data_IF_677645908703
#
_entry.id   IF_677645908703
#
_cell.length_a   1.000
_cell.length_b   1.000
_cell.length_c   1.000
_cell.angle_alpha   90.00
_cell.angle_beta   90.00
_cell.angle_gamma   90.00
#
_symmetry.space_group_name_H-M   'P 1'
#
loop_
_entity.id
_entity.type
_entity.pdbx_description
1 polymer ?
#
# COMPACT_ATOMS: atom_id res chain seq x y z
N UNK A 1 7.65 24.79 -35.54
CA UNK A 1 6.59 23.71 -35.86
C UNK A 1 5.84 23.77 -34.11
N UNK A 2 4.67 24.27 -34.27
CA UNK A 2 3.91 23.81 -32.61
C UNK A 2 3.25 22.82 -33.03
N UNK A 3 4.12 21.90 -31.92
CA UNK A 3 3.41 20.40 -31.95
C UNK A 3 2.09 20.66 -30.98
N UNK A 4 1.19 19.45 -31.73
CA UNK A 4 -0.03 20.03 -31.30
C UNK A 4 0.39 18.56 -30.46
N UNK A 5 -0.81 18.93 -29.24
CA UNK A 5 -1.12 18.40 -28.17
C UNK A 5 -1.74 17.85 -27.91
N UNK A 6 -1.97 15.78 -28.35
CA UNK A 6 -3.75 15.46 -28.26
C UNK A 6 -3.69 15.27 -26.99
N UNK A 7 -4.72 16.00 -26.50
CA UNK A 7 -5.64 15.97 -25.07
C UNK A 7 -6.33 14.19 -25.02
N UNK A 8 -6.25 13.65 -24.33
CA UNK A 8 -7.41 12.45 -23.77
C UNK A 8 -7.61 12.24 -22.11
N UNK A 9 -9.07 12.56 -22.48
CA UNK A 9 -9.16 13.07 -20.94
C UNK A 9 -10.18 12.20 -20.28
N UNK A 10 -9.75 11.33 -19.62
CA UNK A 10 -11.10 10.10 -18.54
C UNK A 10 -11.67 11.24 -17.24
N UNK A 11 -12.84 10.78 -17.30
CA UNK A 11 -13.77 11.17 -16.15
C UNK A 11 -14.13 10.07 -15.20
N UNK A 12 -14.36 10.29 -13.91
CA UNK A 12 -14.42 9.52 -13.34
C UNK A 12 -15.17 9.71 -11.90
N UNK A 13 -16.45 10.27 -11.23
CA UNK A 13 -16.96 10.62 -9.86
C UNK A 13 -16.48 12.31 -9.75
N UNK A 14 -17.25 13.32 -11.00
CA UNK A 14 -17.29 14.44 -10.94
C UNK A 14 -15.90 15.28 -11.12
N UNK A 15 -14.28 13.96 -10.93
CA UNK A 15 -12.76 14.25 -11.12
C UNK A 15 -12.51 14.00 -12.66
N UNK A 16 -11.92 14.77 -13.04
CA UNK A 16 -11.29 14.76 -14.50
C UNK A 16 -9.48 14.64 -14.25
N UNK A 17 -8.83 13.52 -15.32
CA UNK A 17 -7.76 13.62 -15.01
C UNK A 17 -7.11 13.49 -16.83
N UNK A 18 -6.57 14.11 -17.62
CA UNK A 18 -5.95 14.06 -19.19
C UNK A 18 -4.25 13.36 -18.73
N UNK A 19 -4.97 12.12 -19.70
CA UNK A 19 -3.34 11.39 -19.72
C UNK A 19 -2.65 11.63 -20.54
N UNK A 20 -2.64 12.46 -21.60
CA UNK A 20 -1.79 13.36 -22.61
C UNK A 20 -0.37 13.55 -21.64
N UNK A 21 -1.23 13.92 -20.87
CA UNK A 21 0.53 14.63 -19.82
C UNK A 21 1.01 13.88 -19.35
N UNK A 22 1.11 12.07 -19.43
CA UNK A 22 1.85 10.82 -19.00
C UNK A 22 2.43 10.42 -19.93
N UNK A 23 3.79 10.09 -19.94
CA UNK A 23 4.42 9.08 -20.83
C UNK A 23 3.30 7.66 -20.30
N UNK A 24 3.61 6.53 -21.83
CA UNK A 24 3.23 5.06 -21.55
C UNK A 24 3.69 4.59 -20.88
N UNK A 25 4.84 5.04 -20.10
CA UNK A 25 5.92 3.90 -18.95
C UNK A 25 5.16 4.65 -17.31
N UNK A 26 4.43 5.53 -17.69
CA UNK A 26 4.20 6.59 -16.33
C UNK A 26 3.66 5.24 -15.32
N UNK A 27 4.19 4.88 -14.18
CA UNK A 27 3.36 4.04 -13.44
C UNK A 27 1.80 4.61 -12.71
N UNK A 28 0.99 3.71 -12.80
CA UNK A 28 0.04 4.13 -12.32
C UNK A 28 -0.40 5.74 -11.07
N UNK A 29 0.34 5.35 -10.35
CA UNK A 29 0.50 5.73 -8.50
C UNK A 29 0.23 7.36 -9.13
N UNK A 30 1.30 8.21 -9.86
CA UNK A 30 0.80 8.96 -10.22
C UNK A 30 -0.32 9.64 -10.73
N UNK A 31 -0.90 9.14 -11.77
CA UNK A 31 -1.95 8.91 -12.47
C UNK A 31 -3.11 9.48 -11.64
N UNK A 32 -3.39 8.14 -10.57
CA UNK A 32 -3.88 8.26 -9.54
C UNK A 32 -4.03 9.58 -8.97
N UNK A 33 -2.68 10.43 -8.39
CA UNK A 33 -2.49 11.10 -7.77
C UNK A 33 -2.99 12.68 -8.72
N UNK A 34 -2.44 12.72 -9.65
CA UNK A 34 -3.36 13.84 -10.38
C UNK A 34 -4.72 13.99 -10.34
N UNK A 35 -5.48 12.47 -10.65
CA UNK A 35 -7.09 12.62 -10.34
C UNK A 35 -7.46 13.06 -9.18
N UNK A 36 -6.50 12.13 -8.11
CA UNK A 36 -7.30 12.67 -6.81
C UNK A 36 -7.17 14.40 -6.51
N UNK A 37 -6.01 15.32 -6.83
CA UNK A 37 -5.64 16.89 -7.10
C UNK A 37 -7.07 17.39 -8.07
N UNK A 38 -7.70 16.52 -8.67
CA UNK A 38 -8.40 17.08 -9.77
C UNK A 38 -7.87 18.58 -10.36
N UNK A 39 -6.87 18.77 -10.64
CA UNK A 39 -6.12 20.19 -11.45
C UNK A 39 -5.87 19.36 -13.03
N UNK A 40 -6.82 19.05 -13.40
CA UNK A 40 -6.61 18.46 -15.63
C UNK A 40 -5.86 18.99 -16.04
N UNK A 41 -5.00 20.09 -15.69
CA UNK A 41 -4.69 21.10 -16.70
C UNK A 41 -3.15 21.31 -16.26
N UNK A 42 -2.74 20.81 -14.59
CA UNK A 42 -1.90 21.38 -14.00
C UNK A 42 -0.81 20.51 -14.33
N UNK A 43 0.64 21.02 -15.12
CA UNK A 43 1.62 20.30 -15.81
C UNK A 43 2.61 19.78 -14.31
N UNK A 44 2.48 20.60 -13.69
CA UNK A 44 3.40 20.32 -12.19
C UNK A 44 2.72 19.38 -11.38
N UNK A 45 1.93 18.42 -12.03
CA UNK A 45 1.51 17.19 -11.08
C UNK A 45 1.88 15.90 -11.84
N UNK A 46 2.73 16.21 -13.18
CA UNK A 46 3.38 15.25 -13.80
C UNK A 46 4.33 14.62 -13.07
N UNK A 47 4.88 13.22 -12.76
CA UNK A 47 6.43 12.90 -12.42
C UNK A 47 7.36 13.82 -13.15
N UNK A 48 8.19 14.42 -12.93
CA UNK A 48 9.64 14.61 -13.39
C UNK A 48 10.27 13.34 -13.08
N UNK A 49 10.79 13.29 -14.35
CA UNK A 49 11.98 11.94 -14.36
C UNK A 49 12.91 12.18 -12.86
N UNK A 50 12.68 11.22 -12.21
CA UNK A 50 13.41 11.16 -11.25
C UNK A 50 15.05 11.18 -11.82
N UNK A 51 16.27 11.98 -10.67
CA UNK A 51 17.43 11.65 -11.41
C UNK A 51 17.75 9.98 -10.81
N UNK A 52 18.39 9.29 -11.48
CA UNK A 52 18.68 7.93 -11.45
C UNK A 52 18.74 7.68 -10.02
N UNK A 53 18.60 6.89 -9.19
CA UNK A 53 19.13 6.20 -7.76
C UNK A 53 21.03 6.41 -8.10
N UNK A 54 21.37 6.89 -6.93
CA UNK A 54 23.06 6.55 -7.18
C UNK A 54 22.84 4.54 -6.59
N UNK A 55 24.04 4.44 -7.29
CA UNK A 55 24.81 2.78 -7.01
C UNK A 55 24.82 2.74 -5.73
N UNK A 56 24.31 1.56 -5.75
CA UNK A 56 24.99 1.08 -4.66
C UNK A 56 25.71 0.21 -4.35
N UNK A 57 26.97 0.70 -4.14
CA UNK A 57 28.38 -0.34 -3.67
C UNK A 57 28.39 -0.94 -2.95
N UNK A 58 28.32 -2.14 -3.10
CA UNK A 58 28.40 -3.48 -2.26
C UNK A 58 29.44 -3.37 -1.76
N UNK A 59 29.62 -2.69 -0.22
CA UNK A 59 30.59 -2.60 0.39
C UNK A 59 30.56 -3.52 2.02
N UNK A 60 31.06 -4.96 1.66
CA UNK A 60 30.56 -5.94 2.86
C UNK A 60 32.01 -6.08 3.78
N UNK A 61 32.80 -4.68 4.08
CA UNK A 61 33.63 -4.43 4.65
C UNK A 61 33.81 -2.91 5.85
N UNK A 62 32.04 -2.48 5.82
CA UNK A 62 32.16 -1.10 6.82
C UNK A 62 32.07 -1.94 8.33
N UNK A 63 32.27 -2.81 8.74
CA UNK A 63 31.70 -3.35 10.39
C UNK A 63 33.49 -3.23 11.13
N UNK A 64 34.24 -2.89 10.35
CA UNK A 64 35.30 -3.09 11.18
C UNK A 64 36.40 -1.52 11.34
N UNK A 65 35.72 -0.55 10.69
CA UNK A 65 36.46 0.69 10.29
C UNK A 65 35.88 1.75 11.02
N UNK A 66 35.04 1.67 12.88
CA UNK A 66 34.28 2.34 13.42
C UNK A 66 35.75 3.69 14.19
N UNK A 67 36.63 2.94 14.37
CA UNK A 67 37.72 3.89 14.57
C UNK A 67 38.91 3.29 14.19
N UNK A 68 39.76 4.31 13.30
CA UNK A 68 40.91 4.80 12.83
C UNK A 68 42.22 4.08 13.42
N UNK A 69 43.31 3.73 13.05
CA UNK A 69 44.42 3.53 13.69
C UNK A 69 44.91 4.64 14.75
N UNK A 70 44.39 5.94 14.26
CA UNK A 70 45.22 7.02 15.56
C UNK A 70 43.87 6.94 16.93
N UNK A 71 43.00 5.82 16.57
CA UNK A 71 42.20 6.43 17.97
C UNK A 71 40.55 7.47 17.55
N UNK A 72 40.77 8.04 16.72
CA UNK A 72 39.44 8.79 15.92
C UNK A 72 37.99 8.00 15.42
N UNK A 73 37.29 8.70 15.47
CA UNK A 73 35.81 8.27 14.81
C UNK A 73 35.54 8.53 13.42
N UNK A 74 35.59 7.94 12.44
CA UNK A 74 35.09 7.43 11.35
C UNK A 74 34.18 7.98 11.15
N UNK A 75 33.43 8.77 9.99
CA UNK A 75 32.01 9.28 9.78
C UNK A 75 31.49 8.09 8.86
N UNK A 76 30.14 7.71 9.38
CA UNK A 76 29.22 6.76 9.05
C UNK A 76 28.76 7.12 7.82
N UNK A 77 28.72 6.63 6.78
CA UNK A 77 27.77 7.45 5.34
C UNK A 77 26.88 6.57 5.35
N UNK A 78 26.67 5.19 5.77
CA UNK A 78 25.89 3.87 5.76
C UNK A 78 25.13 3.24 6.38
N UNK A 79 24.02 2.94 6.89
CA UNK A 79 23.38 2.05 8.04
C UNK A 79 24.09 0.42 7.44
N UNK A 80 24.51 0.01 8.43
CA UNK A 80 24.94 -1.70 7.98
C UNK A 80 23.79 -2.47 7.51
N UNK A 81 23.81 -3.51 6.56
CA UNK A 81 22.66 -4.11 5.97
C UNK A 81 21.91 -4.90 7.26
N UNK A 82 20.70 -4.50 6.59
CA UNK A 82 19.66 -5.44 8.12
C UNK A 82 19.96 -6.45 7.82
N UNK A 83 19.91 -7.57 9.30
CA UNK A 83 20.06 -8.72 9.62
C UNK A 83 18.98 -9.43 8.50
N UNK A 84 19.74 -10.63 7.64
CA UNK A 84 19.00 -11.20 6.82
C UNK A 84 17.49 -11.94 7.86
N UNK A 85 16.42 -11.48 7.63
CA UNK A 85 15.73 -11.70 8.46
C UNK A 85 15.32 -13.16 8.54
N UNK A 86 15.63 -13.99 9.86
CA UNK A 86 15.14 -15.50 10.25
C UNK A 86 13.46 -15.67 9.94
N UNK A 87 13.05 -16.06 9.03
CA UNK A 87 11.87 -16.39 8.06
C UNK A 87 11.24 -16.85 9.72
N UNK A 88 10.63 -15.63 10.10
CA UNK A 88 9.53 -15.56 11.02
C UNK A 88 8.23 -16.37 10.30
N UNK A 89 8.73 -17.60 10.21
CA UNK A 89 6.92 -18.24 9.78
C UNK A 89 6.45 -17.78 11.15
N UNK A 90 4.87 -17.76 10.83
CA UNK A 90 4.65 -17.43 9.81
C UNK A 90 4.93 -16.09 9.23
N UNK A 91 5.26 -15.67 7.59
CA UNK A 91 5.33 -14.42 7.19
C UNK A 91 3.11 -13.53 6.99
N UNK A 92 2.80 -14.49 7.85
CA UNK A 92 0.90 -14.19 7.86
C UNK A 92 0.81 -13.73 9.20
N UNK A 93 1.32 -12.12 9.89
CA UNK A 93 0.55 -11.72 11.05
C UNK A 93 -1.24 -12.13 10.92
N UNK A 94 -1.57 -11.94 10.22
CA UNK A 94 -2.94 -12.74 9.49
C UNK A 94 -3.78 -13.68 9.71
N UNK A 95 -4.29 -13.98 10.85
CA UNK A 95 -4.84 -15.20 11.01
C UNK A 95 -5.79 -15.62 10.09
N UNK A 96 -5.52 -17.08 9.80
CA UNK A 96 -6.45 -17.65 8.25
C UNK A 96 -7.87 -17.00 8.88
N UNK A 97 -8.92 -16.79 7.86
CA UNK A 97 -10.50 -16.51 8.41
C UNK A 97 -11.05 -17.71 9.02
N UNK A 98 -12.28 -17.31 10.45
CA UNK A 98 -12.87 -18.15 10.51
C UNK A 98 -13.82 -18.23 9.60
N UNK A 99 -14.10 -19.77 9.02
CA UNK A 99 -15.30 -20.40 8.27
C UNK A 99 -16.50 -19.57 8.99
N UNK A 100 -17.55 -18.82 8.25
CA UNK A 100 -18.42 -18.54 8.62
C UNK A 100 -19.76 -19.41 7.32
N UNK A 101 -20.45 -20.13 7.35
CA UNK A 101 -21.56 -20.28 6.70
C UNK A 101 -22.07 -18.68 6.07
N UNK A 102 -21.90 -18.18 5.13
CA UNK A 102 -22.13 -17.64 4.10
C UNK A 102 -23.88 -17.69 3.86
N UNK A 103 -24.60 -16.51 5.04
CA UNK A 103 -26.69 -17.49 4.74
C UNK A 103 -26.81 -16.44 3.22
N UNK A 104 -27.39 -17.34 2.26
CA UNK A 104 -28.16 -16.86 0.85
C UNK A 104 -28.54 -15.44 0.84
N UNK A 105 -27.83 -14.39 0.88
CA UNK A 105 -29.24 -13.50 0.47
C UNK A 105 -30.17 -13.34 0.09
N UNK A 106 -30.93 -13.94 1.39
CA UNK A 106 -32.54 -13.69 0.90
C UNK A 106 -33.73 -12.50 1.12
N UNK A 107 -33.67 -12.29 -0.56
CA UNK A 107 -34.64 -10.58 -0.51
C UNK A 107 -36.39 -10.43 -0.11
N UNK A 108 -36.40 -11.95 0.04
CA UNK A 108 -37.97 -12.10 0.35
C UNK A 108 -38.80 -11.83 1.59
N UNK A 109 -38.51 -11.28 2.48
CA UNK A 109 -38.81 -11.08 3.84
C UNK A 109 -40.02 -11.30 4.42
N UNK A 110 -41.10 -11.29 3.63
CA UNK A 110 -42.81 -11.90 3.48
C UNK A 110 -42.56 -13.61 4.15
N UNK A 111 -42.89 -13.46 5.17
CA UNK A 111 -43.40 -14.74 6.28
C UNK A 111 -41.96 -15.24 7.04
N UNK A 112 -41.19 -14.65 6.88
CA UNK A 112 -39.90 -14.86 7.66
C UNK A 112 -39.53 -14.23 9.11
N UNK A 113 -39.42 -14.85 10.19
CA UNK A 113 -38.98 -14.60 11.27
C UNK A 113 -37.51 -14.16 11.72
N UNK A 114 -37.68 -13.12 11.37
CA UNK A 114 -36.03 -12.43 11.30
C UNK A 114 -35.52 -12.56 12.84
N UNK A 115 -33.96 -12.67 12.72
CA UNK A 115 -33.55 -12.72 13.93
C UNK A 115 -33.62 -11.23 14.59
N UNK A 116 -33.56 -11.34 16.16
CA UNK A 116 -33.96 -9.95 16.84
C UNK A 116 -32.84 -9.67 17.35
N UNK A 117 -32.83 -7.66 17.69
CA UNK A 117 -31.69 -7.77 17.72
C UNK A 117 -30.49 -8.35 18.73
N UNK A 118 -31.19 -8.49 19.93
CA UNK A 118 -30.43 -9.36 21.06
C UNK A 118 -29.63 -10.70 20.44
N UNK A 119 -30.42 -11.98 19.20
CA UNK A 119 -29.87 -12.43 19.25
C UNK A 119 -28.81 -11.94 17.71
N UNK A 120 -28.84 -10.89 17.46
CA UNK A 120 -27.45 -10.71 16.38
C UNK A 120 -26.20 -10.14 17.20
N UNK A 121 -26.52 -9.14 18.10
CA UNK A 121 -25.60 -8.97 19.13
C UNK A 121 -24.76 -10.39 19.50
N UNK A 122 -25.67 -11.06 20.26
CA UNK A 122 -25.23 -12.31 20.72
C UNK A 122 -23.98 -12.98 19.65
N UNK A 123 -24.32 -13.64 18.66
CA UNK A 123 -23.51 -13.98 17.45
C UNK A 123 -22.62 -13.40 16.93
N UNK A 124 -22.45 -11.96 16.89
CA UNK A 124 -21.49 -10.75 16.74
C UNK A 124 -20.75 -11.18 17.52
N UNK A 125 -21.19 -10.72 18.98
CA UNK A 125 -19.94 -11.09 20.10
C UNK A 125 -19.07 -12.23 20.30
N UNK A 126 -20.05 -13.31 20.23
CA UNK A 126 -18.92 -14.35 20.14
C UNK A 126 -18.20 -14.67 19.18
N UNK A 127 -18.45 -14.24 17.71
CA UNK A 127 -17.77 -14.61 16.70
C UNK A 127 -16.59 -13.44 16.54
N UNK A 128 -16.58 -11.72 16.78
CA UNK A 128 -15.92 -11.10 17.21
C UNK A 128 -14.90 -11.71 18.28
N UNK A 129 -14.89 -12.64 19.50
CA UNK A 129 -13.89 -12.95 20.08
C UNK A 129 -13.28 -14.30 20.14
N UNK A 130 -14.11 -14.92 18.98
CA UNK A 130 -13.19 -15.81 18.51
C UNK A 130 -11.84 -15.48 17.19
N UNK A 131 -12.36 -14.07 16.51
CA UNK A 131 -11.52 -14.06 15.82
C UNK A 131 -10.33 -12.92 16.68
N UNK A 132 -10.36 -12.15 18.12
CA UNK A 132 -9.75 -11.71 18.53
C UNK A 132 -8.37 -12.56 19.34
N UNK A 133 -9.19 -13.30 20.10
CA UNK A 133 -8.40 -14.66 20.60
C UNK A 133 -7.30 -15.20 19.11
N UNK A 134 -7.78 -15.39 17.92
CA UNK A 134 -6.82 -16.21 17.38
C UNK A 134 -6.04 -15.03 16.43
N UNK A 135 -5.86 -13.86 16.58
CA UNK A 135 -5.26 -12.52 16.46
C UNK A 135 -3.67 -12.94 17.87
N UNK A 136 -3.90 -13.36 19.02
CA UNK A 136 -3.14 -13.28 19.83
C UNK A 136 -2.47 -14.65 20.02
N UNK A 137 -3.00 -15.86 19.00
CA UNK A 137 -2.05 -16.94 18.65
C UNK A 137 -1.04 -16.87 17.65
#
# INVERSE_FOLDING_TARGET
>A
DTAFHHTYVMKLFDRSVDLAQFQEDTPLYPICRAWMANQPRNPNLVPKIRSPSPEIVNEVNITNNLIDANGELNDVHYLPTPLPREEAIPRNRIPSPILAEKDELNLDYEGQTLKSREQLMKEHTTRWNAIRKKWHQ
#
